data_IF_257987662238
#
_entry.id   IF_257987662238
#
_cell.length_a   1.000
_cell.length_b   1.000
_cell.length_c   1.000
_cell.angle_alpha   90.00
_cell.angle_beta   90.00
_cell.angle_gamma   90.00
#
_symmetry.space_group_name_H-M   'P 1'
#
loop_
_entity.id
_entity.type
_entity.pdbx_description
1 polymer ?
#
# COMPACT_ATOMS: atom_id res chain seq x y z
N UNK A 1 -11.24 -27.08 75.59
CA UNK A 1 -10.83 -28.29 75.26
C UNK A 1 -10.97 -27.93 73.66
N UNK A 2 -10.52 -27.69 73.12
CA UNK A 2 -10.44 -27.11 71.44
C UNK A 2 -8.66 -26.66 71.02
N UNK A 3 -7.87 -27.71 70.86
CA UNK A 3 -6.81 -27.39 70.40
C UNK A 3 -6.10 -28.77 69.03
N UNK A 4 -7.65 -28.96 67.99
CA UNK A 4 -7.13 -29.73 66.99
C UNK A 4 -7.46 -28.75 65.86
N UNK A 5 -7.28 -27.55 65.70
CA UNK A 5 -7.60 -27.28 64.41
C UNK A 5 -7.04 -25.91 63.69
N UNK A 6 -5.40 -25.72 64.06
CA UNK A 6 -4.31 -25.39 64.25
C UNK A 6 -3.06 -26.16 63.20
N UNK A 7 -3.19 -27.09 63.05
CA UNK A 7 -2.28 -28.30 62.35
C UNK A 7 -2.33 -28.55 60.66
N UNK A 8 -3.22 -27.93 60.38
CA UNK A 8 -3.54 -28.08 58.62
C UNK A 8 -3.15 -26.49 57.64
N UNK A 9 -2.27 -25.57 57.97
CA UNK A 9 -2.22 -24.38 56.99
C UNK A 9 -0.50 -24.44 57.09
N UNK A 10 0.27 -25.53 57.38
CA UNK A 10 1.53 -25.13 56.86
C UNK A 10 1.63 -26.49 55.69
N UNK A 11 0.98 -26.97 54.87
CA UNK A 11 1.01 -27.32 54.01
C UNK A 11 0.63 -27.00 52.21
N UNK A 12 1.13 -25.84 52.17
CA UNK A 12 0.83 -25.17 50.94
C UNK A 12 1.97 -24.66 50.42
N UNK A 13 3.15 -24.18 51.07
CA UNK A 13 4.64 -23.99 51.14
C UNK A 13 5.29 -24.86 49.98
N UNK A 14 4.60 -24.31 48.35
CA UNK A 14 5.10 -25.14 47.36
C UNK A 14 4.70 -24.62 46.38
N UNK A 15 3.64 -23.56 45.84
CA UNK A 15 3.88 -22.51 44.65
C UNK A 15 4.60 -21.93 44.23
N UNK A 16 6.03 -22.53 43.68
CA UNK A 16 6.93 -21.99 42.85
C UNK A 16 5.83 -21.09 41.30
N UNK A 17 5.69 -19.86 41.61
CA UNK A 17 5.24 -18.79 40.69
C UNK A 17 6.34 -19.42 39.67
N UNK A 18 6.40 -20.39 38.84
CA UNK A 18 7.18 -20.47 37.80
C UNK A 18 6.85 -19.53 36.18
N UNK A 19 7.63 -18.29 36.68
CA UNK A 19 6.94 -17.10 35.24
C UNK A 19 7.39 -18.39 34.37
N UNK A 20 6.50 -18.71 33.32
CA UNK A 20 5.87 -19.44 32.40
C UNK A 20 7.31 -18.67 31.20
N UNK A 21 8.25 -19.47 30.81
CA UNK A 21 9.74 -18.32 29.80
C UNK A 21 8.35 -18.09 28.62
N UNK A 22 8.80 -16.78 28.58
CA UNK A 22 8.37 -16.49 26.97
C UNK A 22 8.34 -17.09 26.18
N UNK A 23 6.81 -17.65 25.20
CA UNK A 23 7.47 -18.70 24.43
C UNK A 23 8.53 -17.88 23.05
N UNK A 24 9.52 -19.19 23.17
CA UNK A 24 10.75 -18.54 22.49
C UNK A 24 9.70 -18.07 21.22
N UNK A 25 10.59 -17.03 20.85
CA UNK A 25 10.06 -16.18 19.65
C UNK A 25 10.28 -16.91 18.40
N UNK A 26 8.56 -17.46 18.33
CA UNK A 26 8.29 -18.12 16.69
C UNK A 26 8.86 -17.51 16.16
N UNK A 27 9.80 -17.16 14.56
CA UNK A 27 9.95 -16.92 13.65
C UNK A 27 8.60 -16.19 13.16
N UNK A 28 8.32 -15.39 13.51
CA UNK A 28 7.41 -14.46 13.00
C UNK A 28 7.82 -13.68 11.48
N UNK A 29 7.86 -14.38 10.37
CA UNK A 29 7.83 -13.33 9.24
C UNK A 29 7.91 -12.17 9.05
N UNK A 30 9.07 -11.41 9.61
CA UNK A 30 8.64 -10.23 9.45
C UNK A 30 7.93 -9.46 8.03
N UNK A 31 7.36 -8.50 8.27
CA UNK A 31 6.13 -8.33 7.68
C UNK A 31 7.13 -7.29 6.37
N UNK A 32 6.68 -8.21 5.24
CA UNK A 32 7.30 -7.76 3.77
C UNK A 32 6.29 -7.02 3.00
N UNK A 33 6.61 -5.15 3.10
CA UNK A 33 5.36 -4.46 2.43
C UNK A 33 4.99 -4.34 0.65
N UNK A 34 6.06 -5.10 0.03
CA UNK A 34 5.54 -5.47 -0.30
C UNK A 34 5.00 -7.01 -0.99
N UNK A 35 4.55 -7.47 -0.10
CA UNK A 35 3.78 -9.16 -0.52
C UNK A 35 2.34 -8.29 0.35
N UNK A 36 0.90 -8.44 -0.94
CA UNK A 36 0.05 -8.31 -0.20
C UNK A 36 -0.88 -9.44 -0.77
N UNK A 37 -1.46 -10.38 0.17
CA UNK A 37 -2.62 -11.74 -0.32
C UNK A 37 -3.83 -10.84 -0.15
N UNK A 38 -4.37 -11.01 -1.39
CA UNK A 38 -5.63 -10.80 -1.51
C UNK A 38 -6.67 -11.51 -1.06
N UNK A 39 -7.91 -11.50 0.23
CA UNK A 39 -8.45 -12.23 0.40
C UNK A 39 -9.64 -13.01 -0.68
N UNK A 40 -9.71 -13.76 -0.75
CA UNK A 40 -10.65 -14.43 -1.82
C UNK A 40 -11.92 -13.77 -2.00
N UNK A 41 -12.51 -13.00 -1.17
CA UNK A 41 -13.53 -12.91 -1.05
C UNK A 41 -13.20 -11.21 -1.87
N UNK A 42 -12.10 -10.52 -1.44
CA UNK A 42 -11.76 -9.23 -2.35
C UNK A 42 -11.36 -9.56 -3.87
N UNK A 43 -10.48 -10.53 -4.04
CA UNK A 43 -10.69 -11.53 -5.69
C UNK A 43 -12.16 -11.29 -6.59
N UNK A 44 -13.13 -12.86 -5.79
CA UNK A 44 -14.45 -12.62 -6.27
C UNK A 44 -14.69 -11.33 -6.27
N UNK A 45 -15.08 -10.09 -5.48
CA UNK A 45 -15.43 -8.72 -6.34
C UNK A 45 -14.61 -8.17 -6.94
N UNK A 46 -13.80 -8.29 -7.06
CA UNK A 46 -12.58 -7.79 -8.45
C UNK A 46 -13.05 -8.33 -9.53
N UNK A 47 -13.16 -9.37 -9.25
CA UNK A 47 -12.97 -10.37 -10.90
C UNK A 47 -14.66 -9.94 -11.13
N UNK A 48 -15.84 -10.39 -10.54
CA UNK A 48 -17.16 -9.97 -10.90
C UNK A 48 -17.38 -8.69 -11.27
N UNK A 49 -16.81 -7.31 -10.68
CA UNK A 49 -16.79 -6.10 -11.07
C UNK A 49 -16.49 -5.64 -12.36
N UNK A 50 -15.01 -6.50 -12.97
CA UNK A 50 -14.05 -5.85 -13.57
C UNK A 50 -14.50 -6.95 -15.30
N UNK A 51 -15.19 -8.22 -14.79
CA UNK A 51 -16.31 -8.92 -15.63
C UNK A 51 -17.82 -8.27 -15.82
N UNK A 52 -18.35 -7.89 -15.04
CA UNK A 52 -19.86 -6.95 -15.81
C UNK A 52 -19.80 -5.98 -16.38
N UNK A 53 -18.73 -5.59 -16.49
CA UNK A 53 -18.26 -4.25 -17.05
C UNK A 53 -17.24 -3.95 -18.20
N UNK A 54 -17.07 -5.26 -18.38
CA UNK A 54 -16.77 -5.88 -20.05
C UNK A 54 -17.68 -6.70 -20.80
N UNK A 55 -18.76 -7.10 -19.80
CA UNK A 55 -19.39 -7.68 -20.68
C UNK A 55 -21.07 -7.00 -20.83
N UNK A 56 -21.11 -5.76 -20.28
CA UNK A 56 -21.47 -4.60 -20.65
C UNK A 56 -21.21 -3.84 -21.79
N UNK A 57 -19.99 -3.86 -21.94
CA UNK A 57 -19.42 -3.10 -23.31
C UNK A 57 -19.58 -3.67 -24.31
N UNK A 58 -19.32 -5.31 -24.36
CA UNK A 58 -19.44 -6.21 -25.14
C UNK A 58 -20.84 -6.25 -25.75
N UNK A 59 -21.76 -6.41 -24.94
CA UNK A 59 -23.19 -6.17 -24.88
C UNK A 59 -23.96 -5.29 -25.73
N UNK A 60 -23.04 -3.69 -25.67
CA UNK A 60 -23.28 -2.50 -26.47
C UNK A 60 -23.26 -2.79 -27.79
N UNK A 61 -21.52 -3.45 -27.66
CA UNK A 61 -20.92 -3.13 -29.38
C UNK A 61 -21.61 -4.24 -29.96
N UNK A 62 -21.91 -5.85 -29.90
CA UNK A 62 -22.02 -6.37 -30.28
C UNK A 62 -23.34 -7.54 -29.75
N UNK A 63 -24.55 -6.89 -29.36
CA UNK A 63 -26.00 -7.79 -29.16
C UNK A 63 -25.87 -8.69 -28.78
N UNK A 64 -24.58 -9.81 -28.61
CA UNK A 64 -24.43 -11.09 -28.72
C UNK A 64 -23.70 -11.77 -27.18
N UNK A 65 -23.95 -12.50 -27.08
CA UNK A 65 -24.33 -13.00 -25.44
C UNK A 65 -22.45 -13.82 -25.33
N UNK A 66 -22.41 -14.54 -26.26
CA UNK A 66 -21.22 -15.15 -26.58
C UNK A 66 -20.04 -14.62 -26.53
N UNK A 67 -19.96 -13.38 -27.44
CA UNK A 67 -18.97 -12.54 -27.49
C UNK A 67 -19.09 -11.58 -26.27
N UNK A 68 -20.02 -11.45 -25.33
CA UNK A 68 -19.99 -10.88 -23.62
C UNK A 68 -19.40 -11.78 -23.07
N UNK A 69 -19.35 -13.16 -22.90
CA UNK A 69 -18.97 -14.08 -22.53
C UNK A 69 -17.35 -14.50 -22.65
N UNK A 70 -16.74 -13.77 -23.75
CA UNK A 70 -15.56 -14.10 -23.86
C UNK A 70 -14.66 -13.13 -23.31
N UNK A 71 -15.35 -11.87 -23.69
CA UNK A 71 -14.60 -10.60 -23.09
C UNK A 71 -14.88 -10.40 -21.74
N UNK A 72 -15.75 -10.95 -21.20
CA UNK A 72 -15.67 -11.22 -19.34
C UNK A 72 -14.26 -12.06 -18.94
N UNK A 73 -13.81 -13.26 -19.42
CA UNK A 73 -12.98 -13.57 -19.22
C UNK A 73 -11.48 -12.64 -18.83
N UNK A 74 -11.23 -11.40 -19.39
CA UNK A 74 -10.13 -10.25 -19.54
C UNK A 74 -10.50 -10.11 -18.13
N UNK A 75 -11.69 -9.69 -17.32
CA UNK A 75 -11.74 -9.21 -16.13
C UNK A 75 -10.77 -10.15 -14.80
N UNK A 76 -10.43 -11.28 -15.29
CA UNK A 76 -9.51 -12.16 -14.95
C UNK A 76 -8.31 -11.19 -14.57
N UNK A 77 -7.76 -10.34 -14.69
CA UNK A 77 -6.66 -9.72 -14.86
C UNK A 77 -7.06 -8.12 -13.54
N UNK A 78 -8.07 -8.06 -13.58
CA UNK A 78 -8.42 -7.21 -12.60
C UNK A 78 -8.16 -7.44 -11.17
N UNK A 79 -7.89 -8.62 -10.44
CA UNK A 79 -7.00 -8.57 -9.21
C UNK A 79 -5.45 -8.01 -8.96
N UNK A 80 -5.05 -8.29 -10.05
CA UNK A 80 -3.25 -8.49 -10.09
C UNK A 80 -3.21 -7.02 -10.28
N UNK A 81 -3.79 -5.80 -10.98
CA UNK A 81 -3.64 -4.59 -10.86
C UNK A 81 -4.33 -3.88 -9.42
N UNK A 82 -5.32 -4.92 -8.93
CA UNK A 82 -5.50 -4.25 -7.49
C UNK A 82 -4.70 -4.37 -6.78
N UNK A 83 -4.38 -5.45 -6.34
CA UNK A 83 -2.73 -5.91 -5.53
C UNK A 83 -1.98 -4.74 -5.59
N UNK A 84 -1.87 -4.43 -6.84
CA UNK A 84 -0.62 -3.50 -7.29
C UNK A 84 -0.75 -2.09 -6.43
N UNK A 85 -1.92 -1.65 -6.77
CA UNK A 85 -2.37 -1.01 -6.46
C UNK A 85 -2.80 -0.37 -4.61
N UNK A 86 -3.05 -1.67 -4.30
CA UNK A 86 -3.44 -1.57 -2.50
C UNK A 86 -1.32 -1.61 -1.93
N UNK A 87 -0.51 -2.35 -2.89
CA UNK A 87 0.76 -2.28 -2.37
C UNK A 87 1.47 -0.75 -2.12
N UNK A 88 1.19 -0.03 -3.27
CA UNK A 88 2.01 1.15 -3.98
C UNK A 88 0.68 2.24 -2.75
N UNK A 89 -0.28 1.94 -2.50
CA UNK A 89 -0.75 2.98 -1.45
C UNK A 89 -0.19 2.72 0.02
N UNK A 90 -0.23 1.28 0.35
CA UNK A 90 0.47 0.99 1.81
C UNK A 90 1.77 1.59 1.91
N UNK A 91 2.80 1.45 0.53
CA UNK A 91 3.90 2.17 0.47
C UNK A 91 4.00 3.83 0.75
N UNK A 92 3.29 4.30 -0.03
CA UNK A 92 2.99 5.39 0.03
C UNK A 92 2.68 6.14 1.80
N UNK A 93 1.90 5.22 2.65
CA UNK A 93 1.29 5.88 4.00
C UNK A 93 2.97 5.74 4.67
N UNK A 94 3.22 4.22 4.12
CA UNK A 94 4.74 3.93 5.46
C UNK A 94 5.54 5.33 4.43
N UNK A 95 5.74 5.67 3.71
CA UNK A 95 6.88 6.99 3.48
C UNK A 95 6.15 8.16 4.11
N UNK A 96 5.59 8.58 3.85
CA UNK A 96 4.72 9.64 4.82
C UNK A 96 4.83 9.19 5.88
N UNK A 97 4.40 8.41 6.65
CA UNK A 97 4.92 8.13 8.12
C UNK A 97 6.41 7.84 8.60
N UNK A 98 7.01 7.80 7.38
CA UNK A 98 8.32 7.44 7.94
C UNK A 98 8.88 8.80 7.96
N UNK A 99 8.73 9.60 7.29
CA UNK A 99 8.96 11.43 7.16
C UNK A 99 8.85 11.67 8.50
N UNK A 100 7.29 11.68 9.13
CA UNK A 100 7.37 11.98 10.68
C UNK A 100 8.05 11.36 11.45
N UNK A 101 8.73 10.48 11.49
CA UNK A 101 9.33 9.27 12.06
C UNK A 101 10.67 10.53 12.62
N UNK A 102 11.45 10.49 11.42
CA UNK A 102 12.24 11.25 10.75
C UNK A 102 12.58 12.71 11.58
N UNK A 103 11.02 13.73 11.13
CA UNK A 103 11.05 14.94 12.53
C UNK A 103 11.41 15.10 13.78
N UNK A 104 10.77 13.81 14.17
CA UNK A 104 10.47 13.13 15.68
C UNK A 104 11.92 12.90 16.03
N UNK A 105 12.47 12.18 15.51
CA UNK A 105 14.06 11.72 15.65
C UNK A 105 14.97 13.03 15.51
N UNK A 106 14.90 13.94 14.66
CA UNK A 106 15.53 15.16 14.23
C UNK A 106 15.59 16.24 15.56
N UNK A 107 14.48 16.12 15.78
CA UNK A 107 13.90 16.81 17.47
C UNK A 107 15.01 16.24 18.63
N UNK A 108 14.54 15.18 18.85
CA UNK A 108 14.90 14.60 19.91
C UNK A 108 16.49 14.47 19.75
N UNK A 109 16.98 14.45 19.21
CA UNK A 109 18.46 14.07 18.52
C UNK A 109 19.03 15.45 18.83
N UNK A 110 18.77 16.69 17.77
CA UNK A 110 18.62 17.91 18.36
C UNK A 110 18.75 18.35 20.06
N UNK A 111 17.81 17.91 20.84
CA UNK A 111 18.01 18.39 21.80
C UNK A 111 19.00 17.77 22.80
N UNK A 112 20.19 16.62 21.93
CA UNK A 112 21.13 16.12 23.05
C UNK A 112 21.03 14.60 23.30
N UNK A 113 19.63 14.07 22.97
CA UNK A 113 19.26 13.05 22.89
C UNK A 113 20.64 11.61 22.50
N UNK A 114 21.23 11.04 23.38
CA UNK A 114 21.39 9.73 22.21
C UNK A 114 20.17 9.04 21.32
N UNK A 115 20.77 8.00 20.18
CA UNK A 115 20.25 7.39 19.56
C UNK A 115 19.12 6.88 19.64
N UNK A 116 19.26 6.14 20.53
CA UNK A 116 18.25 5.14 21.16
C UNK A 116 17.32 5.39 21.96
N UNK A 117 17.91 6.75 22.87
CA UNK A 117 16.52 7.36 23.81
C UNK A 117 15.61 7.80 22.18
N UNK A 118 16.19 8.84 21.25
CA UNK A 118 15.16 9.07 20.77
C UNK A 118 14.70 8.35 19.69
N UNK A 119 14.66 7.36 19.46
CA UNK A 119 13.78 6.31 18.88
C UNK A 119 12.80 5.74 19.31
N UNK A 120 12.92 5.72 21.17
CA UNK A 120 11.74 5.72 21.86
C UNK A 120 11.14 7.31 22.31
N UNK A 121 11.57 8.29 22.14
CA UNK A 121 10.76 9.23 22.26
C UNK A 121 9.89 9.60 20.82
N UNK A 122 10.70 9.37 19.49
CA UNK A 122 9.81 9.10 18.67
C UNK A 122 8.79 8.24 18.52
N UNK A 123 8.92 6.97 19.17
CA UNK A 123 7.68 5.57 19.54
C UNK A 123 6.68 6.77 20.04
N UNK A 124 7.02 7.27 21.13
CA UNK A 124 5.59 7.55 21.87
C UNK A 124 4.89 8.89 20.93
N UNK A 125 5.99 9.89 20.65
CA UNK A 125 5.49 11.28 19.34
C UNK A 125 4.24 10.00 18.26
N UNK A 126 4.68 9.10 17.47
CA UNK A 126 4.23 8.39 16.66
C UNK A 126 2.81 7.93 16.89
N UNK A 127 2.47 7.23 18.46
CA UNK A 127 1.41 6.88 18.75
C UNK A 127 0.16 8.15 19.40
N UNK A 128 0.77 9.38 19.72
CA UNK A 128 0.28 9.99 19.68
C UNK A 128 -0.71 10.81 18.33
N UNK A 129 0.28 10.88 16.99
CA UNK A 129 0.05 10.85 16.16
C UNK A 129 -0.93 10.17 15.51
N UNK A 130 -0.72 8.43 15.54
CA UNK A 130 -1.31 7.34 15.24
C UNK A 130 -1.87 6.96 16.61
N UNK A 131 -2.99 6.91 16.99
CA UNK A 131 -3.78 6.08 18.43
C UNK A 131 -3.79 4.66 17.67
N UNK A 132 -4.71 4.31 16.55
CA UNK A 132 -4.76 2.96 15.89
C UNK A 132 -3.00 2.27 15.92
N UNK A 133 -3.67 1.15 16.95
CA UNK A 133 -2.28 -0.12 16.81
C UNK A 133 -2.13 -0.25 15.56
N UNK A 134 -2.76 -0.16 14.25
CA UNK A 134 -2.40 -0.54 12.98
C UNK A 134 -0.96 0.19 11.69
N UNK A 135 -0.72 1.27 12.41
CA UNK A 135 0.48 2.42 12.05
C UNK A 135 1.64 1.58 11.67
N UNK A 136 2.02 0.94 10.39
CA UNK A 136 3.03 0.65 10.05
C UNK A 136 4.51 0.86 10.92
N UNK A 137 4.51 2.02 10.87
CA UNK A 137 5.75 2.71 11.02
C UNK A 137 5.94 2.45 12.91
N UNK A 138 4.85 2.66 13.53
CA UNK A 138 4.94 2.48 15.50
C UNK A 138 4.99 1.08 14.94
N UNK A 139 4.61 -0.01 14.28
CA UNK A 139 4.86 -1.52 14.84
C UNK A 139 6.80 -1.80 14.16
N UNK A 140 6.96 -1.26 13.50
CA UNK A 140 8.41 -1.38 13.04
C UNK A 140 9.17 -0.55 13.66
N UNK A 141 8.93 0.50 14.58
CA UNK A 141 9.62 1.22 15.25
C UNK A 141 9.97 0.71 17.22
N UNK A 142 8.48 -0.07 16.96
CA UNK A 142 8.89 -1.11 18.19
C UNK A 142 9.71 -2.69 17.91
N UNK A 143 9.45 -3.15 16.81
CA UNK A 143 10.20 -3.81 16.57
C UNK A 143 11.66 -3.53 16.58
N UNK A 144 12.27 -1.94 15.81
CA UNK A 144 13.65 -1.63 15.82
C UNK A 144 13.81 -1.39 17.13
N UNK A 145 13.55 -0.96 18.45
CA UNK A 145 13.33 -0.58 19.72
C UNK A 145 13.54 -1.84 20.67
N UNK A 146 12.80 -3.13 20.49
CA UNK A 146 13.16 -4.31 21.05
C UNK A 146 14.76 -4.68 20.50
N UNK A 147 14.37 -4.54 19.26
CA UNK A 147 16.30 -5.42 18.97
C UNK A 147 17.25 -4.73 19.37
N UNK A 148 17.05 -3.37 19.81
CA UNK A 148 18.39 -2.43 20.44
C UNK A 148 17.98 -3.00 21.44
N UNK A 149 17.33 -3.27 22.51
CA UNK A 149 17.43 -3.71 23.78
C UNK A 149 18.21 -4.89 24.23
N UNK A 150 18.15 -5.53 22.72
CA UNK A 150 18.56 -6.80 22.61
C UNK A 150 19.93 -6.86 22.14
N UNK A 151 20.15 -5.40 21.97
CA UNK A 151 22.16 -5.09 21.86
C UNK A 151 22.55 -5.55 20.31
N UNK A 152 21.11 -5.80 19.09
CA UNK A 152 21.96 -5.32 17.90
C UNK A 152 21.60 -3.50 17.69
N UNK A 153 22.63 -3.50 16.97
CA UNK A 153 22.83 -2.31 16.38
C UNK A 153 21.97 -1.07 15.79
N UNK A 154 21.77 0.07 15.64
CA UNK A 154 20.87 0.88 14.92
C UNK A 154 21.15 0.74 13.42
N UNK A 155 21.91 0.68 12.78
CA UNK A 155 22.72 0.17 11.36
C UNK A 155 22.01 -0.91 11.07
N UNK A 156 21.82 -2.41 11.98
CA UNK A 156 21.60 -3.44 11.27
C UNK A 156 20.17 -3.48 11.17
N UNK A 157 19.45 -3.01 12.52
CA UNK A 157 17.85 -2.60 12.48
C UNK A 157 17.46 -2.08 11.32
N UNK A 158 18.44 -0.46 10.79
CA UNK A 158 17.65 0.01 9.95
C UNK A 158 18.03 -0.41 8.35
N UNK A 159 18.95 -1.29 8.39
CA UNK A 159 18.92 -1.80 7.27
C UNK A 159 18.34 -3.07 6.80
N UNK A 160 17.92 -3.95 7.53
CA UNK A 160 16.59 -4.48 7.69
C UNK A 160 15.13 -4.06 7.65
N UNK A 161 14.41 -3.02 7.88
CA UNK A 161 13.94 -2.51 8.08
C UNK A 161 14.27 -1.88 6.17
N UNK A 162 14.75 -1.32 5.84
CA UNK A 162 14.91 -0.78 4.42
C UNK A 162 14.76 -1.82 3.77
N UNK A 163 15.34 -2.99 3.53
CA UNK A 163 15.06 -4.10 2.79
C UNK A 163 13.81 -4.52 2.46
N UNK A 164 12.89 -4.73 3.61
CA UNK A 164 11.52 -4.57 3.60
C UNK A 164 10.41 -4.19 3.53
N UNK A 165 11.08 -2.83 3.41
CA UNK A 165 9.74 -1.80 2.92
C UNK A 165 9.88 -1.46 1.70
N UNK A 166 11.18 -1.68 0.64
CA UNK A 166 10.88 -1.21 -0.82
C UNK A 166 10.26 -0.40 -0.78
N UNK A 167 11.09 0.90 -0.06
CA UNK A 167 10.96 2.21 -0.32
C UNK A 167 12.50 2.80 -0.42
N UNK A 168 12.28 3.76 -1.95
CA UNK A 168 13.96 4.22 -2.01
C UNK A 168 14.47 5.50 -0.81
N UNK A 169 13.69 5.89 -0.47
CA UNK A 169 13.56 6.94 0.47
C UNK A 169 14.32 6.41 1.73
N UNK A 170 13.77 4.94 2.03
CA UNK A 170 13.75 4.39 3.60
C UNK A 170 15.48 3.50 3.06
N UNK A 171 16.11 3.41 1.96
CA UNK A 171 17.00 2.47 1.44
C UNK A 171 17.92 3.55 1.63
N UNK A 172 18.24 4.52 1.07
CA UNK A 172 18.78 5.67 1.05
C UNK A 172 18.95 6.39 2.19
N UNK A 173 18.03 6.21 2.98
CA UNK A 173 18.18 7.24 4.39
C UNK A 173 19.46 5.72 5.79
N UNK A 174 19.41 4.71 5.47
CA UNK A 174 19.60 3.72 5.96
C UNK A 174 21.27 3.86 5.43
N UNK A 175 21.60 3.72 4.30
CA UNK A 175 22.98 3.80 3.88
C UNK A 175 23.63 4.87 4.38
N UNK A 176 22.86 6.32 3.95
CA UNK A 176 23.63 7.43 4.70
C UNK A 176 23.94 7.11 5.79
N UNK A 177 22.84 7.31 6.93
CA UNK A 177 23.04 6.72 8.19
C UNK A 177 24.12 5.82 8.58
N UNK A 178 24.43 4.63 8.13
CA UNK A 178 25.80 4.29 8.70
C UNK A 178 26.89 4.45 7.97
N UNK A 179 27.05 5.44 6.79
CA UNK A 179 28.23 6.12 6.65
C UNK A 179 28.41 7.25 7.72
N UNK A 180 27.26 7.91 7.88
CA UNK A 180 27.61 9.01 8.57
C UNK A 180 27.93 8.79 10.34
N UNK A 181 27.38 7.58 10.81
CA UNK A 181 27.63 7.29 12.05
C UNK A 181 29.25 6.59 12.27
N UNK A 182 29.77 5.94 10.60
CA UNK A 182 31.43 5.55 10.65
C UNK A 182 32.33 7.07 10.56
N UNK A 183 31.67 7.31 10.15
CA UNK A 183 32.65 9.11 9.57
C UNK A 183 32.69 10.13 10.83
N UNK A 184 31.84 9.49 11.88
CA UNK A 184 31.41 10.53 12.96
C UNK A 184 30.86 12.32 12.38
N UNK A 185 30.21 11.90 11.42
CA UNK A 185 29.11 13.37 10.80
C UNK A 185 28.19 13.71 11.84
N UNK A 186 26.98 14.74 11.45
CA UNK A 186 25.80 14.88 11.89
C UNK A 186 24.68 13.93 11.75
N UNK A 187 24.71 12.89 12.15
CA UNK A 187 23.46 12.45 12.20
C UNK A 187 22.13 13.34 11.84
N UNK A 188 21.98 14.20 13.16
CA UNK A 188 21.22 15.41 13.23
C UNK A 188 20.83 15.59 11.75
N UNK A 189 21.58 16.30 11.42
CA UNK A 189 21.95 16.85 9.80
C UNK A 189 21.20 15.76 8.99
N UNK A 190 21.43 14.75 8.89
CA UNK A 190 21.15 13.41 7.92
C UNK A 190 19.56 13.44 7.41
N UNK A 191 19.28 12.71 9.31
CA UNK A 191 17.48 12.87 9.70
C UNK A 191 16.72 13.78 9.39
N UNK A 192 17.37 15.29 9.68
CA UNK A 192 16.90 16.53 9.15
C UNK A 192 16.97 16.90 7.71
N UNK A 193 17.76 16.23 6.80
CA UNK A 193 17.73 16.30 5.39
C UNK A 193 16.83 15.46 4.45
N UNK A 194 16.81 14.38 5.46
CA UNK A 194 16.08 13.30 4.65
C UNK A 194 14.71 13.38 5.07
N UNK A 195 14.25 13.92 6.07
CA UNK A 195 12.81 14.32 6.24
C UNK A 195 12.37 15.79 5.24
N UNK A 196 13.25 16.45 5.07
CA UNK A 196 12.94 17.75 3.92
C UNK A 196 12.58 17.28 2.69
N UNK A 197 13.80 16.03 1.97
CA UNK A 197 13.95 15.54 0.88
C UNK A 197 12.74 14.78 0.57
N UNK A 198 12.14 13.94 1.50
CA UNK A 198 10.74 12.83 1.48
C UNK A 198 9.94 14.33 1.21
N UNK A 199 9.76 15.55 1.54
CA UNK A 199 8.73 15.94 2.41
C UNK A 199 8.82 16.68 0.62
N UNK A 200 9.63 17.64 0.21
CA UNK A 200 9.70 18.27 -1.23
C UNK A 200 9.43 17.55 -2.37
N UNK A 201 9.83 15.67 -2.46
CA UNK A 201 9.13 14.80 -3.26
C UNK A 201 7.63 14.80 -3.24
N UNK A 202 7.30 14.50 -1.54
CA UNK A 202 5.49 14.32 -1.95
C UNK A 202 5.24 15.59 -2.21
N UNK A 203 5.39 16.84 -2.19
CA UNK A 203 4.36 18.11 -2.89
C UNK A 203 5.21 17.98 -4.29
N UNK A 204 6.17 17.55 -4.99
CA UNK A 204 6.20 17.41 -6.54
C UNK A 204 5.19 16.30 -6.77
N UNK A 205 4.82 15.00 -6.06
CA UNK A 205 3.91 13.78 -6.21
C UNK A 205 2.45 14.42 -6.11
N UNK A 206 1.89 15.36 -5.45
CA UNK A 206 0.83 15.86 -4.98
C UNK A 206 0.89 16.86 -6.08
N UNK A 207 1.28 17.79 -6.64
CA UNK A 207 1.38 18.63 -7.54
C UNK A 207 1.02 17.91 -9.19
N UNK A 208 2.00 16.89 -8.74
CA UNK A 208 1.58 15.90 -10.26
C UNK A 208 0.45 15.07 -10.28
N UNK A 209 0.14 14.41 -9.39
CA UNK A 209 -1.28 14.46 -9.08
C UNK A 209 -2.76 15.42 -9.31
N UNK A 210 -2.47 16.34 -8.80
CA UNK A 210 -3.42 17.23 -8.93
C UNK A 210 -3.70 17.40 -10.20
N UNK A 211 -2.38 18.02 -10.77
CA UNK A 211 -2.16 18.14 -12.68
C UNK A 211 -2.96 17.31 -13.14
N UNK A 212 -2.52 15.84 -12.63
CA UNK A 212 -3.25 14.82 -13.24
C UNK A 212 -4.68 14.48 -13.33
N UNK A 213 -4.77 14.88 -12.25
CA UNK A 213 -6.29 14.49 -12.09
C UNK A 213 -7.19 15.08 -13.03
N UNK A 214 -6.95 16.56 -13.17
CA UNK A 214 -7.93 16.91 -14.84
C UNK A 214 -7.68 16.11 -15.72
N UNK A 215 -6.79 15.60 -16.48
CA UNK A 215 -6.19 15.15 -17.35
C UNK A 215 -7.35 13.65 -17.42
N UNK A 216 -6.98 12.93 -16.26
CA UNK A 216 -7.30 11.83 -16.15
C UNK A 216 -8.78 11.91 -15.89
N UNK A 217 -9.87 12.64 -15.44
CA UNK A 217 -10.84 13.35 -15.73
C UNK A 217 -11.31 13.56 -17.30
N UNK A 218 -10.63 14.44 -18.08
CA UNK A 218 -11.12 14.51 -19.72
C UNK A 218 -10.81 12.93 -20.59
N UNK A 219 -9.88 12.26 -20.26
CA UNK A 219 -9.23 10.99 -20.84
C UNK A 219 -10.35 10.20 -20.29
N UNK A 220 -11.13 10.05 -19.05
CA UNK A 220 -12.24 9.41 -18.83
C UNK A 220 -13.32 9.21 -19.78
N UNK A 221 -13.72 10.61 -19.85
CA UNK A 221 -15.32 11.11 -20.79
C UNK A 221 -15.04 10.76 -21.51
N UNK A 222 -13.81 11.27 -22.76
CA UNK A 222 -13.17 10.76 -23.77
C UNK A 222 -13.45 9.29 -24.55
N UNK A 223 -13.16 8.53 -23.25
CA UNK A 223 -12.85 7.26 -23.55
C UNK A 223 -14.59 6.74 -23.28
N UNK A 224 -15.40 7.14 -22.66
CA UNK A 224 -16.40 6.69 -22.37
C UNK A 224 -18.26 7.09 -23.00
N UNK A 225 -17.93 8.23 -23.96
CA UNK A 225 -18.62 9.21 -24.65
C UNK A 225 -19.44 8.15 -25.75
N UNK A 226 -18.11 8.00 -26.16
CA UNK A 226 -18.08 6.84 -28.08
C UNK A 226 -19.15 5.89 -27.18
N UNK A 227 -19.47 5.10 -26.34
CA UNK A 227 -19.92 3.99 -25.78
C UNK A 227 -21.24 4.18 -25.60
N UNK A 228 -21.26 5.12 -24.35
CA UNK A 228 -22.60 6.10 -24.06
C UNK A 228 -23.59 6.34 -25.70
N UNK A 229 -23.24 6.90 -26.54
CA UNK A 229 -23.27 7.17 -27.55
C UNK A 229 -23.96 6.45 -28.38
N UNK A 230 -23.36 5.23 -28.39
CA UNK A 230 -23.80 3.81 -29.36
C UNK A 230 -24.95 3.43 -28.90
N UNK A 231 -24.45 3.22 -27.33
CA UNK A 231 -25.79 3.06 -26.47
C UNK A 231 -26.89 3.55 -26.51
N UNK A 232 -26.93 4.82 -26.51
CA UNK A 232 -28.22 5.53 -26.62
C UNK A 232 -29.00 5.47 -28.10
N UNK A 233 -27.81 5.81 -29.31
CA UNK A 233 -28.46 5.38 -30.27
C UNK A 233 -29.42 4.12 -30.91
N UNK A 234 -28.62 2.86 -30.46
CA UNK A 234 -29.21 1.72 -30.00
C UNK A 234 -30.86 1.63 -29.22
N UNK A 235 -30.47 2.62 -28.28
CA UNK A 235 -32.09 2.65 -27.86
C UNK A 235 -33.45 3.48 -28.34
N UNK A 236 -32.28 4.52 -28.82
CA UNK A 236 -33.36 5.51 -29.65
C UNK A 236 -34.21 5.40 -30.91
N UNK A 237 -32.98 4.77 -31.33
CA UNK A 237 -33.25 4.67 -32.67
C UNK A 237 -32.80 3.09 -33.56
N UNK A 238 -33.51 2.06 -32.84
CA UNK A 238 -33.08 0.26 -32.84
C UNK A 238 -32.59 0.61 -34.50
N UNK A 239 -33.67 0.77 -35.66
CA UNK A 239 -33.78 0.02 -36.81
C UNK A 239 -32.60 1.15 -37.94
N UNK A 240 -31.95 2.39 -37.08
CA UNK A 240 -30.90 3.11 -37.60
C UNK A 240 -29.39 2.04 -37.33
N UNK A 241 -29.40 1.06 -36.50
CA UNK A 241 -28.15 0.45 -35.82
C UNK A 241 -28.33 -1.35 -35.99
N UNK A 242 -29.60 -1.46 -36.66
CA UNK A 242 -29.30 -2.94 -36.95
C UNK A 242 -28.33 -3.10 -37.63
N UNK A 243 -28.39 -2.72 -38.73
CA UNK A 243 -27.10 -3.05 -40.50
C UNK A 243 -25.91 -3.23 -39.64
N UNK A 244 -25.60 -2.39 -38.13
CA UNK A 244 -24.06 -1.93 -37.74
C UNK A 244 -24.05 -3.62 -36.64
N UNK A 245 -24.90 -4.14 -36.86
CA UNK A 245 -25.05 -5.64 -36.42
C UNK A 245 -24.89 -7.02 -36.50
N UNK A 246 -25.29 -6.15 -38.26
CA UNK A 246 -25.43 -7.63 -39.08
C UNK A 246 -24.25 -7.65 -39.82
N UNK A 247 -23.40 -9.14 -40.89
CA UNK A 247 -23.10 -8.81 -41.80
C UNK A 247 -21.33 -7.99 -41.26
N UNK A 248 -21.39 -7.03 -42.21
CA UNK A 248 -20.11 -6.04 -42.37
C UNK A 248 -20.30 -5.24 -41.85
N UNK A 249 -21.23 -4.87 -40.53
CA UNK A 249 -21.60 -4.01 -39.76
C UNK A 249 -20.23 -4.15 -38.10
N UNK A 250 -20.21 -5.47 -38.36
CA UNK A 250 -19.81 -6.11 -37.02
C UNK A 250 -18.15 -6.31 -37.17
N UNK A 251 -17.98 -6.10 -38.59
CA UNK A 251 -16.36 -5.62 -38.72
C UNK A 251 -16.19 -4.38 -38.73
N UNK A 252 -17.22 -3.49 -38.67
CA UNK A 252 -16.84 -1.94 -38.29
C UNK A 252 -17.09 -1.78 -37.08
N UNK A 253 -18.15 -2.20 -36.50
CA UNK A 253 -18.02 -2.11 -34.77
C UNK A 253 -16.51 -3.11 -34.12
N UNK A 254 -16.10 -3.80 -34.76
CA UNK A 254 -14.74 -4.61 -34.04
C UNK A 254 -13.97 -3.46 -34.65
N UNK A 255 -13.68 -2.89 -35.59
CA UNK A 255 -12.14 -2.08 -35.70
C UNK A 255 -12.95 -0.18 -34.92
N UNK A 256 -13.89 -0.23 -34.89
CA UNK A 256 -14.04 0.95 -33.80
C UNK A 256 -13.91 0.59 -32.47
N UNK A 257 -13.83 -0.59 -31.35
CA UNK A 257 -14.06 -0.71 -30.58
C UNK A 257 -12.08 -1.18 -30.83
N UNK A 258 -11.62 -1.63 -31.56
CA UNK A 258 -10.17 -1.66 -31.46
C UNK A 258 -9.65 -0.06 -31.82
N UNK A 259 -10.09 1.10 -32.33
CA UNK A 259 -9.58 2.22 -32.27
C UNK A 259 -9.26 2.70 -30.67
N UNK A 260 -10.62 2.78 -30.18
CA UNK A 260 -10.99 2.57 -28.89
C UNK A 260 -10.18 2.42 -27.78
N UNK A 261 -9.87 0.71 -27.84
CA UNK A 261 -8.83 0.24 -26.98
C UNK A 261 -7.14 1.02 -27.45
N UNK A 262 -7.43 1.10 -28.35
CA UNK A 262 -5.71 2.06 -28.89
C UNK A 262 -5.89 3.26 -28.18
N UNK A 263 -6.46 4.08 -28.57
CA UNK A 263 -6.69 4.94 -27.89
C UNK A 263 -6.94 4.96 -25.95
N UNK A 264 -7.54 4.21 -25.27
CA UNK A 264 -7.55 3.80 -24.23
C UNK A 264 -6.14 3.74 -23.83
N UNK A 265 -5.32 2.73 -24.26
CA UNK A 265 -3.71 2.11 -24.03
C UNK A 265 -3.17 3.33 -24.09
N UNK A 266 -2.96 4.15 -25.58
CA UNK A 266 -2.52 5.05 -25.01
C UNK A 266 -2.42 6.31 -24.27
N UNK A 267 -3.70 6.45 -23.72
CA UNK A 267 -3.75 7.39 -22.45
C UNK A 267 -3.45 7.14 -21.42
N UNK A 268 -3.51 6.03 -21.32
CA UNK A 268 -3.25 4.62 -19.96
C UNK A 268 -1.43 4.90 -19.78
N UNK A 269 -0.76 4.75 -21.37
CA UNK A 269 0.77 4.85 -21.38
C UNK A 269 1.10 6.14 -21.17
N UNK A 270 0.50 7.64 -21.64
CA UNK A 270 1.18 8.44 -21.39
C UNK A 270 0.75 8.93 -19.38
N UNK A 271 -1.07 8.74 -18.94
CA UNK A 271 -0.68 9.29 -18.08
C UNK A 271 -0.05 8.49 -17.12
N UNK A 272 0.27 6.97 -16.67
CA UNK A 272 1.64 6.53 -16.12
C UNK A 272 3.15 7.22 -15.72
N UNK A 273 2.72 8.43 -15.31
CA UNK A 273 3.92 9.07 -15.02
C UNK A 273 4.34 8.18 -14.09
N UNK A 274 5.50 7.87 -13.75
CA UNK A 274 6.17 7.01 -12.40
C UNK A 274 6.90 7.99 -12.27
N UNK A 275 6.83 8.85 -10.63
CA UNK A 275 7.89 9.44 -10.26
C UNK A 275 9.18 8.81 -9.26
#
# INVERSE_FOLDING_TARGET
>A
MIKSAFGRLRAFAGLSFGTKPAPAASKAKLPDYNEYQLTWGQKATAIFFGAAVMAGIAMVFYKNPLIAGLFSLTGFYYPVMRRKAIIAKRKAQLKQQFKQMLASLASSMGAGRSIESSFTEALDDLRLLYPDAGAMIVRELELIIWRLQNGETVEACLLDFSRRAYIDEIGQFAEVFVICKRTGGSLVQVVRRTAVIIQEKLDIEQDIQVTLAQKKFESKVLTVAPVILIAALAWMTPDYMEPLYEDGGVLIMTGALGVLFGCFALAQKIMNIKV
#
